data_IF_937236058130
#
_entry.id   IF_937236058130
#
_cell.length_a   1.000
_cell.length_b   1.000
_cell.length_c   1.000
_cell.angle_alpha   90.00
_cell.angle_beta   90.00
_cell.angle_gamma   90.00
#
_symmetry.space_group_name_H-M   'P 1'
#
loop_
_entity.id
_entity.type
_entity.pdbx_description
1 polymer ?
#
# COMPACT_ATOMS: atom_id res chain seq x y z
N UNK A 1 -25.99 -14.59 12.91
CA UNK A 1 -24.23 -14.76 12.98
C UNK A 1 -23.70 -13.09 13.13
N UNK A 2 -23.62 -12.26 14.21
CA UNK A 2 -22.64 -11.06 14.63
C UNK A 2 -21.70 -11.18 13.51
N UNK A 3 -21.28 -11.10 12.84
CA UNK A 3 -20.00 -10.42 11.74
C UNK A 3 -19.22 -10.06 12.98
N UNK A 4 -18.04 -10.52 13.21
CA UNK A 4 -16.62 -9.84 13.56
C UNK A 4 -16.85 -8.50 12.83
N UNK A 5 -16.69 -7.49 13.61
CA UNK A 5 -16.30 -6.28 12.85
C UNK A 5 -15.15 -5.70 13.70
N UNK A 6 -14.01 -5.32 12.47
CA UNK A 6 -13.00 -4.78 12.97
C UNK A 6 -12.44 -3.76 13.18
N UNK A 7 -12.41 -3.18 14.45
CA UNK A 7 -11.83 -2.07 14.94
C UNK A 7 -10.56 -1.60 14.45
N UNK A 8 -9.76 -0.54 13.02
CA UNK A 8 -8.93 -0.70 12.65
C UNK A 8 -8.13 0.72 13.45
N UNK A 9 -8.82 1.25 14.68
CA UNK A 9 -8.45 2.01 15.55
C UNK A 9 -7.69 3.42 14.60
N UNK A 10 -8.23 3.44 13.83
CA UNK A 10 -8.31 4.56 13.13
C UNK A 10 -9.31 4.85 11.96
N UNK A 11 -10.03 6.27 11.91
CA UNK A 11 -11.04 6.70 11.33
C UNK A 11 -10.71 7.34 9.78
N UNK A 12 -10.40 5.60 9.17
CA UNK A 12 -10.08 6.26 7.68
C UNK A 12 -11.24 4.82 6.71
N UNK A 13 -11.84 5.81 6.00
CA UNK A 13 -12.38 5.07 5.23
C UNK A 13 -12.65 4.87 3.41
N UNK A 14 -12.21 3.84 3.11
CA UNK A 14 -11.43 3.79 1.67
C UNK A 14 -13.14 4.32 0.54
N UNK A 15 -13.23 4.73 -0.11
CA UNK A 15 -14.06 5.61 -1.06
C UNK A 15 -13.78 5.30 -2.41
N UNK A 16 -14.01 3.65 -2.75
CA UNK A 16 -14.19 2.85 -4.22
C UNK A 16 -14.05 3.80 -4.83
N UNK A 17 -15.21 4.61 -5.57
CA UNK A 17 -15.65 4.57 -6.35
C UNK A 17 -14.77 6.41 -7.29
N UNK A 18 -13.85 7.03 -6.16
CA UNK A 18 -12.85 7.74 -6.06
C UNK A 18 -11.44 7.22 -6.34
N UNK A 19 -11.21 5.87 -5.98
CA UNK A 19 -10.27 5.46 -5.69
C UNK A 19 -8.98 6.12 -4.75
N UNK A 20 -10.11 6.53 -3.29
CA UNK A 20 -9.07 7.18 -2.30
C UNK A 20 -9.85 7.04 -0.91
N UNK A 21 -10.10 8.38 0.03
CA UNK A 21 -9.92 7.92 1.40
C UNK A 21 -10.68 9.38 2.08
N UNK A 22 -12.05 9.04 2.81
CA UNK A 22 -12.58 9.73 3.67
C UNK A 22 -11.52 9.90 5.25
N UNK A 23 -10.85 10.92 5.50
CA UNK A 23 -10.80 11.07 6.92
C UNK A 23 -11.49 11.26 8.00
N UNK A 24 -11.56 10.76 9.29
CA UNK A 24 -12.66 11.04 10.18
C UNK A 24 -11.77 12.49 11.37
N UNK A 25 -12.27 12.79 12.01
CA UNK A 25 -12.37 14.20 12.68
C UNK A 25 -10.85 13.61 13.42
N UNK A 26 -9.82 14.69 13.69
CA UNK A 26 -8.63 14.29 14.21
C UNK A 26 -7.75 13.90 13.07
N UNK A 27 -7.95 13.01 11.79
CA UNK A 27 -7.28 12.17 11.35
C UNK A 27 -6.56 13.14 10.17
N UNK A 28 -5.06 13.28 9.88
CA UNK A 28 -4.31 13.36 8.94
C UNK A 28 -4.21 12.40 7.96
N UNK A 29 -4.30 13.13 6.76
CA UNK A 29 -3.55 12.54 5.75
C UNK A 29 -3.75 13.04 4.49
N UNK A 30 -2.57 12.73 3.39
CA UNK A 30 -2.22 13.88 2.37
C UNK A 30 -3.54 13.40 1.08
N UNK A 31 -3.36 14.09 -0.05
CA UNK A 31 -3.91 13.92 -0.83
C UNK A 31 -3.59 12.17 -1.84
N UNK A 32 -4.04 11.28 -2.18
CA UNK A 32 -3.76 10.26 -2.39
C UNK A 32 -3.08 10.49 -3.84
N UNK A 33 -1.83 9.57 -3.71
CA UNK A 33 -0.80 9.34 -5.07
C UNK A 33 -1.90 7.83 -5.75
N UNK A 34 -2.83 7.99 -7.02
CA UNK A 34 -2.97 7.21 -7.46
C UNK A 34 -1.99 6.68 -8.46
N UNK A 35 -1.83 5.61 -9.10
CA UNK A 35 -0.72 4.43 -9.96
C UNK A 35 -1.40 3.67 -11.01
N UNK A 36 -1.58 4.40 -12.29
CA UNK A 36 -2.72 4.17 -13.28
C UNK A 36 -1.74 3.00 -14.30
N UNK A 37 -2.35 2.26 -14.95
CA UNK A 37 -1.95 1.16 -15.64
C UNK A 37 -0.74 1.44 -16.26
N UNK A 38 -0.79 2.54 -16.94
CA UNK A 38 -0.20 2.74 -18.00
C UNK A 38 1.42 3.49 -17.33
N UNK A 39 1.51 4.00 -15.69
CA UNK A 39 2.54 4.44 -15.07
C UNK A 39 3.74 3.04 -14.49
N UNK A 40 2.59 1.82 -14.60
CA UNK A 40 3.28 0.06 -14.06
C UNK A 40 3.80 -0.73 -15.39
N UNK A 41 3.24 -0.11 -16.49
CA UNK A 41 3.36 -1.28 -17.46
C UNK A 41 4.11 -2.33 -17.62
N UNK A 42 5.54 -1.39 -17.30
CA UNK A 42 7.08 -2.08 -17.67
C UNK A 42 7.60 -2.85 -16.40
N UNK A 43 6.16 -2.90 -15.32
CA UNK A 43 6.81 -4.06 -14.42
C UNK A 43 5.91 -5.07 -14.61
N UNK A 44 4.75 -5.56 -15.61
CA UNK A 44 4.46 -5.95 -15.62
C UNK A 44 4.46 -7.32 -16.71
N UNK A 45 4.24 -8.18 -16.76
CA UNK A 45 4.45 -9.95 -17.44
C UNK A 45 3.92 -9.70 -18.71
N UNK A 46 3.19 -8.84 -19.09
CA UNK A 46 2.70 -8.43 -20.40
C UNK A 46 2.14 -7.07 -20.32
N UNK A 47 3.25 -5.88 -20.72
CA UNK A 47 3.26 -4.92 -21.09
C UNK A 47 1.74 -3.95 -21.83
N UNK A 48 1.38 -5.33 -22.47
CA UNK A 48 0.33 -4.69 -23.46
C UNK A 48 -0.94 -5.42 -23.03
N UNK A 49 -1.02 -5.73 -21.89
CA UNK A 49 -2.54 -5.89 -20.98
C UNK A 49 -3.37 -5.34 -21.26
N UNK A 50 -4.59 -5.54 -20.67
CA UNK A 50 -5.67 -4.69 -20.44
C UNK A 50 -6.07 -5.22 -18.69
N UNK A 51 -6.64 -3.75 -18.44
CA UNK A 51 -6.88 -4.28 -16.86
C UNK A 51 -7.90 -2.66 -16.30
N UNK A 52 -8.08 -2.61 -14.83
CA UNK A 52 -8.52 -0.92 -14.51
C UNK A 52 -7.55 -0.10 -14.63
N UNK A 53 -7.90 1.17 -15.31
CA UNK A 53 -7.53 2.26 -16.06
C UNK A 53 -6.33 2.75 -14.26
N UNK A 54 -7.32 2.89 -13.27
CA UNK A 54 -6.76 3.04 -12.24
C UNK A 54 -6.07 1.57 -11.43
N UNK A 55 -5.13 1.75 -11.37
CA UNK A 55 -4.82 0.08 -10.27
C UNK A 55 -4.77 0.14 -9.07
N UNK A 56 -4.28 1.38 -8.37
CA UNK A 56 -4.18 1.24 -6.79
C UNK A 56 -3.73 2.72 -6.50
N UNK A 57 -4.27 3.11 -5.42
CA UNK A 57 -3.91 4.46 -4.77
C UNK A 57 -3.18 4.41 -3.37
N UNK A 58 -2.36 5.50 -2.90
CA UNK A 58 -1.79 5.07 -1.54
C UNK A 58 -2.53 6.53 -1.31
N UNK A 59 -2.53 6.64 -0.01
CA UNK A 59 -1.40 7.84 0.83
C UNK A 59 -0.75 7.17 2.07
N UNK A 60 0.53 7.93 1.75
CA UNK A 60 1.31 7.84 2.82
C UNK A 60 1.45 8.99 3.90
N UNK A 61 2.01 8.83 4.96
CA UNK A 61 1.92 9.45 6.15
C UNK A 61 0.55 9.95 6.46
N UNK A 62 -0.05 8.83 6.97
CA UNK A 62 -1.52 9.16 7.92
C UNK A 62 -1.64 8.88 9.41
N UNK A 63 -2.51 9.82 9.87
CA UNK A 63 -2.54 9.44 11.26
C UNK A 63 -3.15 10.11 12.07
N UNK A 64 -3.39 9.70 13.50
CA UNK A 64 -4.36 10.80 14.26
C UNK A 64 -3.48 11.96 14.44
N UNK A 65 -3.78 13.43 14.89
CA UNK A 65 -3.14 14.10 14.91
C UNK A 65 -2.79 14.45 16.30
N UNK A 66 -3.44 14.05 17.10
CA UNK A 66 -2.62 13.49 18.54
C UNK A 66 -1.51 12.74 18.89
N UNK A 67 -1.47 12.09 17.79
CA UNK A 67 0.19 11.03 17.65
C UNK A 67 0.91 11.76 16.82
N UNK A 68 0.78 12.89 16.10
CA UNK A 68 1.76 12.81 14.88
C UNK A 68 2.93 13.37 16.14
N UNK A 69 3.53 14.08 16.80
CA UNK A 69 5.04 14.22 17.56
C UNK A 69 5.04 13.18 18.00
N UNK A 70 4.23 11.42 18.54
CA UNK A 70 5.17 10.64 18.80
C UNK A 70 5.76 9.64 17.24
N UNK A 71 4.75 10.20 16.10
CA UNK A 71 4.88 9.16 14.78
C UNK A 71 6.48 9.63 14.64
N UNK A 72 6.16 11.30 14.34
CA UNK A 72 7.56 11.76 14.14
C UNK A 72 9.04 11.23 15.17
N UNK A 73 8.75 11.35 16.07
CA UNK A 73 9.72 11.01 16.86
C UNK A 73 11.01 9.80 16.77
N UNK A 74 10.07 8.74 16.68
CA UNK A 74 9.94 6.91 16.81
C UNK A 74 10.07 7.08 14.70
N UNK A 75 9.92 7.88 14.21
CA UNK A 75 10.84 7.78 12.88
C UNK A 75 9.41 6.41 11.85
N UNK A 76 7.59 6.56 12.77
CA UNK A 76 7.09 5.59 12.13
C UNK A 76 6.48 6.13 10.75
N UNK A 77 6.10 5.26 10.45
CA UNK A 77 5.28 6.02 8.78
C UNK A 77 4.37 4.96 8.49
N UNK A 78 2.87 5.71 8.79
CA UNK A 78 1.84 4.65 8.51
C UNK A 78 0.95 5.45 6.86
N UNK A 79 1.09 4.03 6.15
CA UNK A 79 0.23 4.49 4.98
C UNK A 79 -1.40 3.72 4.82
N UNK A 80 -1.95 4.03 3.76
CA UNK A 80 -3.14 3.59 2.94
C UNK A 80 -3.34 3.12 1.96
N UNK A 81 -3.67 1.92 1.77
CA UNK A 81 -3.59 1.39 0.16
C UNK A 81 -4.73 1.03 -0.28
N UNK A 82 -5.69 1.43 -1.57
CA UNK A 82 -7.00 0.90 -1.64
C UNK A 82 -6.42 0.25 -3.39
N UNK A 83 -7.14 -0.60 -3.77
CA UNK A 83 -6.79 -1.68 -5.15
C UNK A 83 -8.13 -1.99 -5.83
N UNK A 84 -7.91 -1.17 -7.25
CA UNK A 84 -8.87 -1.73 -8.28
C UNK A 84 -9.50 -3.10 -8.17
N UNK A 85 -10.88 -3.38 -7.86
CA UNK A 85 -11.28 -5.06 -8.61
C UNK A 85 -10.70 -4.84 -10.12
N UNK A 86 -10.21 -6.34 -10.39
CA UNK A 86 -10.15 -6.92 -12.07
C UNK A 86 -8.68 -7.92 -11.65
N UNK A 87 -7.91 -7.44 -12.94
CA UNK A 87 -7.25 -8.21 -13.16
C UNK A 87 -6.00 -7.18 -14.01
N UNK A 88 -4.92 -7.25 -14.08
CA UNK A 88 -4.21 -6.61 -14.80
C UNK A 88 -3.42 -8.16 -15.93
N UNK A 89 -4.38 -7.94 -17.11
CA UNK A 89 -4.15 -9.47 -17.95
C UNK A 89 -4.42 -10.50 -17.28
N UNK A 90 -3.42 -11.62 -17.20
CA UNK A 90 -3.60 -12.67 -16.38
C UNK A 90 -3.20 -12.44 -15.18
N UNK A 91 -2.52 -11.31 -14.45
CA UNK A 91 -1.64 -11.32 -13.28
C UNK A 91 -2.91 -11.16 -12.32
N UNK A 92 -3.31 -10.81 -11.09
CA UNK A 92 -3.96 -10.16 -9.85
C UNK A 92 -3.69 -8.65 -10.04
N UNK A 93 -4.25 -8.16 -10.04
CA UNK A 93 -4.01 -6.59 -9.60
C UNK A 93 -3.24 -6.36 -8.59
N UNK A 94 -2.43 -5.49 -9.24
CA UNK A 94 -1.22 -5.60 -7.78
C UNK A 94 0.02 -4.25 -7.64
N UNK A 95 0.65 -3.68 -6.85
CA UNK A 95 1.33 -2.78 -6.68
C UNK A 95 3.01 -3.00 -7.74
N UNK A 96 3.48 -2.51 -7.46
CA UNK A 96 5.36 -2.19 -8.22
C UNK A 96 5.84 -2.83 -7.11
N UNK A 97 6.69 -3.58 -7.04
CA UNK A 97 7.68 -3.85 -6.07
C UNK A 97 8.93 -2.78 -5.99
N UNK A 98 9.27 -2.78 -4.57
CA UNK A 98 10.18 -2.03 -3.97
C UNK A 98 11.03 -2.28 -3.19
N UNK A 99 12.35 -1.66 -3.05
CA UNK A 99 13.02 -1.57 -1.90
C UNK A 99 13.25 -0.92 -1.02
N UNK A 100 13.19 -1.32 -0.08
CA UNK A 100 13.23 -0.20 1.11
C UNK A 100 15.06 0.22 1.53
N UNK A 101 15.25 1.36 1.58
CA UNK A 101 16.14 2.30 1.64
C UNK A 101 16.59 1.60 3.36
N UNK A 102 17.78 1.68 3.64
CA UNK A 102 18.71 1.61 4.99
C UNK A 102 17.95 2.48 5.57
N UNK A 103 17.69 2.44 6.76
CA UNK A 103 17.28 3.40 7.40
C UNK A 103 18.54 4.18 8.22
N UNK A 104 19.11 5.46 8.25
CA UNK A 104 19.55 5.96 9.12
C UNK A 104 19.46 5.36 10.49
N UNK A 105 18.72 5.46 11.23
CA UNK A 105 18.98 5.23 12.73
C UNK A 105 18.47 3.39 13.17
N UNK A 106 18.55 2.45 12.23
CA UNK A 106 19.14 1.23 12.47
C UNK A 106 20.26 0.22 11.68
N UNK A 107 20.33 1.16 10.93
CA UNK A 107 20.98 0.77 9.65
C UNK A 107 20.92 -0.35 8.63
N UNK A 108 19.68 -0.74 9.17
CA UNK A 108 18.77 -2.05 8.50
C UNK A 108 17.58 -1.47 7.36
N UNK A 109 17.59 -2.32 6.88
CA UNK A 109 15.86 -1.86 5.95
C UNK A 109 15.04 -2.07 7.01
N UNK A 110 14.17 -1.10 6.73
CA UNK A 110 12.72 -0.69 7.77
C UNK A 110 11.60 -2.15 7.78
N UNK A 111 11.32 -2.40 8.78
CA UNK A 111 10.38 -3.60 8.59
C UNK A 111 8.96 -2.76 8.26
N UNK A 112 8.00 -3.80 7.58
CA UNK A 112 6.57 -3.87 7.40
C UNK A 112 5.59 -4.46 7.94
N UNK A 113 4.93 -3.61 8.58
CA UNK A 113 3.54 -4.54 9.13
C UNK A 113 2.60 -3.80 7.67
N UNK A 114 1.43 -5.21 7.62
CA UNK A 114 0.65 -4.80 6.91
C UNK A 114 -0.80 -5.46 7.81
N UNK A 115 -1.90 -4.81 7.46
CA UNK A 115 -2.59 -4.92 8.09
C UNK A 115 -4.11 -4.66 6.67
N UNK A 116 -4.61 -6.37 6.20
CA UNK A 116 -5.70 -6.27 5.64
C UNK A 116 -7.37 -5.70 6.14
N UNK A 117 -7.39 -4.72 5.66
CA UNK A 117 -8.42 -3.99 6.28
C UNK A 117 -9.86 -4.94 5.50
N UNK A 118 -10.00 -4.90 4.41
CA UNK A 118 -10.56 -5.74 3.11
C UNK A 118 -10.18 -6.22 1.99
N UNK A 119 -10.70 -7.63 1.66
CA UNK A 119 -10.26 -8.54 0.71
C UNK A 119 -9.38 -9.21 1.25
N UNK A 120 -8.61 -9.82 0.13
CA UNK A 120 -7.32 -10.78 0.14
C UNK A 120 -6.12 -10.42 -0.28
N UNK A 121 -4.81 -10.47 0.34
CA UNK A 121 -3.78 -9.95 -0.46
C UNK A 121 -2.69 -11.11 -0.18
N UNK A 122 -2.05 -11.18 -1.45
CA UNK A 122 -0.83 -11.81 -1.24
C UNK A 122 0.37 -10.76 -1.36
N UNK A 123 1.20 -11.26 -0.53
CA UNK A 123 2.64 -10.17 -0.12
C UNK A 123 3.80 -10.95 -1.01
N UNK A 124 4.32 -11.14 -1.89
CA UNK A 124 5.60 -11.63 -2.44
C UNK A 124 6.78 -10.87 -2.17
N UNK A 125 7.64 -11.34 -1.37
CA UNK A 125 9.05 -10.66 -0.78
C UNK A 125 9.87 -11.34 -1.46
N UNK A 126 11.19 -11.16 -2.05
CA UNK A 126 12.40 -11.79 -2.25
C UNK A 126 13.74 -10.93 -1.21
N UNK A 127 14.59 -11.71 -1.18
CA UNK A 127 15.95 -11.55 -0.38
C UNK A 127 16.49 -9.90 -1.34
N UNK A 128 16.89 -10.64 -2.54
CA UNK A 128 17.74 -9.45 -3.41
C UNK A 128 16.83 -8.73 -4.61
N UNK A 129 17.12 -7.42 -4.71
CA UNK A 129 16.91 -6.77 -5.84
C UNK A 129 16.77 -7.23 -7.50
N UNK A 130 17.81 -8.01 -7.33
CA UNK A 130 18.48 -8.81 -8.70
C UNK A 130 17.33 -10.40 -8.60
N UNK A 131 16.98 -10.52 -10.30
CA UNK A 131 15.90 -10.97 -10.62
C UNK A 131 17.22 -12.71 -10.73
N UNK A 132 18.43 -12.39 -10.99
CA UNK A 132 19.16 -13.56 -10.98
C UNK A 132 19.56 -14.61 -9.84
N UNK A 133 19.32 -13.78 -8.51
CA UNK A 133 19.84 -14.60 -7.13
C UNK A 133 18.65 -15.52 -7.03
N UNK A 134 17.11 -14.81 -7.18
CA UNK A 134 16.47 -15.82 -7.31
C UNK A 134 16.06 -16.81 -5.90
N UNK A 135 16.53 -16.00 -4.80
CA UNK A 135 16.00 -16.85 -3.31
C UNK A 135 14.32 -15.65 -3.07
N UNK A 136 13.98 -16.37 -3.25
CA UNK A 136 12.61 -16.20 -2.89
C UNK A 136 12.24 -16.09 -1.28
N UNK A 137 11.70 -15.64 -0.75
CA UNK A 137 11.55 -15.90 0.88
C UNK A 137 9.95 -16.24 1.28
#
# INVERSE_FOLDING_TARGET
MNGFVFDKGIDITPVQSLMGFTYGAGVFGPEVEIRRLEDIRASLRDPQCKGPEQVYSIAMDVGKEEHRALLNKLHLLFGVVTYSAGKLGQEPVRSQGHIHKISPYSGWSTPEIYEIWSGEAIIYMQEYADTESGKDV
#
